data_IF_366974762653
#
_entry.id   IF_366974762653
#
_cell.length_a   1.000
_cell.length_b   1.000
_cell.length_c   1.000
_cell.angle_alpha   90.00
_cell.angle_beta   90.00
_cell.angle_gamma   90.00
#
_symmetry.space_group_name_H-M   'P 1'
#
loop_
_entity.id
_entity.type
_entity.pdbx_description
1 polymer ?
#
# COMPACT_ATOMS: atom_id res chain seq x y z
N UNK A 1 30.24 -35.47 -3.67
CA UNK A 1 30.23 -34.59 -4.96
C UNK A 1 29.30 -33.46 -4.30
N UNK A 2 30.23 -32.14 -4.70
CA UNK A 2 29.51 -31.22 -4.47
C UNK A 2 29.01 -30.73 -5.71
N UNK A 3 27.43 -30.25 -5.91
CA UNK A 3 27.25 -29.20 -7.30
C UNK A 3 27.22 -28.14 -7.34
N UNK A 4 27.87 -27.46 -8.26
CA UNK A 4 28.20 -25.92 -8.26
C UNK A 4 27.19 -25.29 -9.08
N UNK A 5 26.73 -24.01 -8.55
CA UNK A 5 25.64 -23.43 -8.74
C UNK A 5 26.15 -22.17 -9.84
N UNK A 6 25.57 -22.40 -10.57
CA UNK A 6 26.25 -21.47 -11.65
C UNK A 6 26.48 -20.14 -11.54
N UNK A 7 27.46 -19.26 -12.06
CA UNK A 7 27.29 -17.82 -11.84
C UNK A 7 26.69 -17.27 -12.75
N UNK A 8 25.61 -16.36 -12.27
CA UNK A 8 24.84 -16.16 -12.68
C UNK A 8 25.29 -14.15 -13.45
N UNK A 9 25.52 -14.13 -14.02
CA UNK A 9 25.81 -12.73 -14.90
C UNK A 9 25.81 -11.62 -14.35
N UNK A 10 26.90 -10.88 -13.16
CA UNK A 10 26.68 -9.56 -13.27
C UNK A 10 26.49 -8.61 -14.31
N UNK A 11 25.34 -8.08 -14.26
CA UNK A 11 25.02 -6.97 -15.02
C UNK A 11 23.77 -6.17 -15.09
N UNK A 12 23.19 -5.51 -14.60
CA UNK A 12 22.39 -3.89 -14.66
C UNK A 12 22.38 -3.30 -12.98
N UNK A 13 22.18 -2.65 -13.61
CA UNK A 13 22.54 -1.07 -12.60
C UNK A 13 21.46 -1.14 -10.96
N UNK A 14 21.93 -0.83 -10.22
CA UNK A 14 20.73 -0.66 -9.06
C UNK A 14 19.70 0.79 -9.88
N UNK A 15 19.25 1.29 -10.70
CA UNK A 15 18.55 2.09 -10.76
C UNK A 15 16.88 2.48 -10.56
N UNK A 16 16.69 2.89 -9.77
CA UNK A 16 15.80 3.16 -9.59
C UNK A 16 14.85 3.93 -11.02
N UNK A 17 14.24 3.12 -11.12
CA UNK A 17 13.34 3.69 -12.33
C UNK A 17 12.09 4.56 -12.06
N UNK A 18 12.27 5.65 -12.90
CA UNK A 18 11.04 6.74 -12.16
C UNK A 18 10.12 6.10 -12.67
N UNK A 19 8.70 6.13 -12.57
CA UNK A 19 7.59 5.90 -12.47
C UNK A 19 7.55 4.54 -11.56
N UNK A 20 8.17 4.03 -10.62
CA UNK A 20 8.00 2.11 -10.51
C UNK A 20 7.90 2.56 -8.73
N UNK A 21 7.16 1.59 -8.22
CA UNK A 21 7.55 1.28 -6.85
C UNK A 21 8.28 0.32 -6.51
N UNK A 22 9.31 -0.29 -5.78
CA UNK A 22 10.05 -1.31 -5.95
C UNK A 22 10.99 -1.35 -4.24
N UNK A 23 11.19 -2.30 -3.36
CA UNK A 23 11.52 -2.56 -2.30
C UNK A 23 12.83 -2.99 -2.53
N UNK A 24 13.35 -3.60 -3.75
CA UNK A 24 15.21 -4.04 -4.14
C UNK A 24 14.30 -5.18 -4.59
N UNK A 25 15.69 -5.48 -5.61
CA UNK A 25 15.49 -6.65 -7.13
C UNK A 25 14.82 -7.62 -6.32
N UNK A 26 14.80 -8.54 -5.55
CA UNK A 26 13.56 -9.56 -5.25
C UNK A 26 12.26 -9.28 -4.82
N UNK A 27 12.03 -8.14 -4.78
CA UNK A 27 10.73 -7.71 -4.32
C UNK A 27 9.73 -7.36 -6.10
N UNK A 28 8.85 -7.35 -6.44
CA UNK A 28 7.75 -7.21 -7.26
C UNK A 28 8.05 -5.38 -7.24
N UNK A 29 8.21 -5.38 -8.55
CA UNK A 29 8.30 -3.63 -9.24
C UNK A 29 6.80 -3.60 -9.88
N UNK A 30 5.92 -2.81 -9.17
CA UNK A 30 5.19 -2.49 -9.50
C UNK A 30 5.19 -0.81 -10.19
N UNK A 31 4.58 -0.44 -11.43
CA UNK A 31 4.34 0.46 -12.53
C UNK A 31 3.58 1.33 -11.85
N UNK A 32 4.05 2.89 -11.77
CA UNK A 32 2.63 3.83 -11.50
C UNK A 32 1.63 3.92 -12.30
N UNK A 33 2.20 3.26 -13.82
CA UNK A 33 0.80 3.48 -14.62
C UNK A 33 -0.01 2.55 -14.38
N UNK A 34 -0.30 1.65 -13.40
CA UNK A 34 -1.35 1.20 -12.87
C UNK A 34 -2.43 2.12 -12.36
N UNK A 35 -1.73 3.21 -11.37
CA UNK A 35 -2.74 3.86 -11.26
C UNK A 35 -3.14 4.88 -12.07
N UNK A 36 -2.59 5.04 -13.13
CA UNK A 36 -2.45 6.29 -14.18
C UNK A 36 -4.19 4.79 -15.01
N UNK A 37 -3.70 4.01 -15.45
CA UNK A 37 -4.97 3.21 -15.98
C UNK A 37 -5.71 3.06 -14.86
N UNK A 38 -5.82 3.13 -13.44
CA UNK A 38 -7.28 3.04 -12.81
C UNK A 38 -7.72 4.40 -12.93
N UNK A 39 -7.52 5.71 -12.70
CA UNK A 39 -7.72 6.83 -13.15
C UNK A 39 -8.25 7.39 -14.49
N UNK A 40 -7.80 6.66 -15.76
CA UNK A 40 -8.43 6.54 -16.79
C UNK A 40 -9.46 6.00 -16.54
N UNK A 41 -9.68 4.36 -16.33
CA UNK A 41 -10.68 4.13 -16.17
C UNK A 41 -12.01 4.39 -15.44
N UNK A 42 -11.79 4.95 -14.20
CA UNK A 42 -12.19 5.85 -13.60
C UNK A 42 -13.44 6.71 -14.89
N UNK A 43 -13.03 7.66 -15.08
CA UNK A 43 -13.36 9.25 -16.11
C UNK A 43 -14.14 8.06 -17.15
N UNK A 44 -13.65 7.47 -17.63
CA UNK A 44 -14.17 6.54 -18.75
C UNK A 44 -15.63 6.13 -18.04
N UNK A 45 -15.90 5.78 -16.77
CA UNK A 45 -17.26 5.61 -16.28
C UNK A 45 -17.57 6.28 -16.17
N UNK A 46 -17.36 7.28 -15.54
CA UNK A 46 -18.23 8.62 -15.46
C UNK A 46 -18.42 9.56 -16.40
N UNK A 47 -17.60 10.12 -17.40
CA UNK A 47 -17.44 11.12 -18.05
C UNK A 47 -19.12 11.29 -18.94
N UNK A 48 -19.97 10.03 -19.22
CA UNK A 48 -21.48 10.03 -19.54
C UNK A 48 -22.77 10.13 -18.58
N UNK A 49 -22.19 10.04 -17.04
CA UNK A 49 -23.11 10.35 -16.16
C UNK A 49 -23.31 11.45 -15.07
N UNK A 50 -21.91 12.44 -15.24
CA UNK A 50 -21.58 13.65 -14.47
C UNK A 50 -21.53 14.35 -15.63
N UNK A 51 -21.80 15.96 -14.99
CA UNK A 51 -21.53 16.73 -16.01
C UNK A 51 -20.14 17.49 -16.63
N UNK A 52 -19.72 18.25 -17.30
CA UNK A 52 -18.69 18.15 -18.41
C UNK A 52 -17.39 18.99 -17.06
N UNK A 53 -17.81 19.68 -16.34
CA UNK A 53 -16.76 20.14 -15.32
C UNK A 53 -16.56 19.34 -13.99
N UNK A 54 -16.98 17.71 -13.58
CA UNK A 54 -16.87 17.28 -12.87
C UNK A 54 -15.64 16.74 -11.91
N UNK A 55 -15.13 16.94 -11.13
CA UNK A 55 -14.12 16.51 -10.24
C UNK A 55 -14.47 15.51 -9.37
N UNK A 56 -13.45 14.58 -9.28
CA UNK A 56 -13.19 13.42 -8.50
C UNK A 56 -12.20 14.45 -7.12
N UNK A 57 -12.08 14.46 -6.15
CA UNK A 57 -11.75 15.17 -4.92
C UNK A 57 -11.27 14.03 -3.93
N UNK A 58 -10.40 13.65 -3.82
CA UNK A 58 -10.09 12.41 -2.80
C UNK A 58 -9.04 13.07 -1.97
N UNK A 59 -9.40 12.86 -0.44
CA UNK A 59 -8.31 13.06 0.70
C UNK A 59 -7.70 11.47 0.92
N UNK A 60 -6.54 12.00 1.40
CA UNK A 60 -5.50 10.55 1.46
C UNK A 60 -5.86 10.35 3.15
N UNK A 61 -5.01 9.29 3.58
CA UNK A 61 -4.95 8.84 4.84
C UNK A 61 -4.08 10.05 5.36
N UNK A 62 -4.57 10.70 7.16
CA UNK A 62 -3.56 11.09 7.97
C UNK A 62 -3.16 10.95 8.76
N UNK A 63 -1.84 11.06 9.06
CA UNK A 63 -1.11 10.97 10.31
C UNK A 63 -1.97 11.18 11.40
N UNK A 64 -1.73 9.90 11.98
CA UNK A 64 -2.18 10.50 13.58
C UNK A 64 -1.09 9.50 14.75
N UNK A 65 -1.88 10.11 15.64
CA UNK A 65 -0.50 9.89 16.79
C UNK A 65 -1.62 8.26 17.69
N UNK A 66 -0.99 7.64 18.21
CA UNK A 66 -1.68 6.51 19.49
C UNK A 66 -2.11 7.93 20.81
N UNK A 67 -3.47 7.40 20.53
CA UNK A 67 -4.03 8.70 21.63
C UNK A 67 -3.76 10.12 22.01
N UNK A 68 -3.44 10.49 22.95
CA UNK A 68 -2.91 11.94 23.25
C UNK A 68 -1.20 11.98 23.18
N UNK A 69 -0.43 10.70 22.88
CA UNK A 69 1.20 10.37 23.15
C UNK A 69 1.75 11.26 21.62
N UNK A 70 2.92 10.97 21.71
CA UNK A 70 4.01 11.39 20.49
C UNK A 70 4.27 10.05 19.39
N UNK A 71 3.64 8.76 20.13
CA UNK A 71 3.56 7.61 19.18
C UNK A 71 3.15 7.39 18.06
N UNK A 72 3.65 8.06 17.30
CA UNK A 72 2.94 7.34 15.49
C UNK A 72 2.83 6.37 15.25
N UNK A 73 1.93 5.09 14.78
CA UNK A 73 1.84 3.88 14.48
C UNK A 73 2.61 4.19 12.54
N UNK A 74 2.89 3.10 12.47
CA UNK A 74 3.29 3.08 10.17
C UNK A 74 2.08 3.30 9.92
N UNK A 75 2.24 4.60 8.98
CA UNK A 75 1.14 4.75 8.32
C UNK A 75 0.99 4.17 7.03
N UNK A 76 -0.27 3.85 6.80
CA UNK A 76 -1.20 2.81 5.94
C UNK A 76 -2.02 3.67 5.01
N UNK A 77 -1.76 4.08 3.84
CA UNK A 77 -2.44 4.63 2.52
C UNK A 77 -4.23 4.66 3.08
N UNK A 78 -4.72 5.53 2.76
CA UNK A 78 -6.44 4.84 2.50
C UNK A 78 -6.46 3.81 0.84
N UNK A 79 -7.66 3.50 1.32
CA UNK A 79 -7.64 2.40 0.28
C UNK A 79 -8.21 2.92 -1.44
N UNK A 80 -9.23 3.82 -1.23
CA UNK A 80 -9.50 4.69 -2.59
C UNK A 80 -8.35 5.82 -2.93
N UNK A 81 -7.94 6.34 -2.32
CA UNK A 81 -6.59 7.03 -2.57
C UNK A 81 -5.01 6.48 -3.13
N UNK A 82 -5.22 5.13 -2.58
CA UNK A 82 -4.10 4.42 -2.97
C UNK A 82 -4.26 3.34 -4.20
N UNK A 83 -5.94 3.31 -4.52
CA UNK A 83 -6.09 3.01 -6.04
C UNK A 83 -5.97 3.98 -6.69
N UNK A 84 -6.12 4.83 -6.41
CA UNK A 84 -6.28 6.27 -7.66
C UNK A 84 -4.63 6.60 -7.95
N UNK A 85 -4.09 6.81 -6.99
CA UNK A 85 -2.71 7.34 -7.48
C UNK A 85 -1.34 6.88 -6.46
N UNK A 86 -1.63 5.67 -5.91
CA UNK A 86 -0.17 4.65 -5.63
C UNK A 86 0.57 5.86 -4.38
N UNK A 87 0.03 7.14 -3.53
CA UNK A 87 1.02 7.88 -2.85
C UNK A 87 1.22 6.79 -2.19
N UNK A 88 2.18 7.17 -0.95
CA UNK A 88 2.54 6.64 0.32
C UNK A 88 2.99 7.91 1.43
N UNK A 89 3.09 8.86 1.16
CA UNK A 89 2.97 10.11 1.60
C UNK A 89 1.34 10.33 2.33
N UNK A 90 1.94 10.63 3.62
CA UNK A 90 0.35 10.98 4.54
C UNK A 90 0.05 12.69 4.05
N UNK A 91 -1.58 12.61 4.36
CA UNK A 91 -1.85 13.98 4.61
C UNK A 91 -2.09 14.39 3.24
N UNK A 92 -1.75 14.10 2.16
CA UNK A 92 -2.14 14.12 0.98
C UNK A 92 -3.81 14.43 0.20
N UNK A 93 -3.35 15.35 -0.77
CA UNK A 93 -5.16 15.25 -1.48
C UNK A 93 -4.77 15.04 -2.89
N UNK A 94 -6.10 14.68 -3.51
CA UNK A 94 -5.52 14.54 -5.00
C UNK A 94 -6.95 14.92 -5.88
N UNK A 95 -6.67 15.41 -7.11
CA UNK A 95 -7.65 15.96 -7.63
C UNK A 95 -7.75 15.27 -9.22
N UNK A 96 -9.09 14.61 -9.87
CA UNK A 96 -8.99 13.79 -10.78
C UNK A 96 -10.28 14.73 -11.55
N UNK A 97 -9.65 15.37 -12.65
CA UNK A 97 -11.09 15.71 -13.52
C UNK A 97 -11.01 14.67 -14.59
N UNK A 98 -12.67 14.83 -14.79
CA UNK A 98 -13.81 13.42 -15.22
C UNK A 98 -13.59 13.91 -16.77
N UNK A 99 -13.65 15.27 -17.32
CA UNK A 99 -13.46 15.05 -18.71
C UNK A 99 -12.01 15.05 -19.55
N UNK A 100 -11.16 15.69 -18.71
CA UNK A 100 -10.14 15.71 -19.34
C UNK A 100 -8.93 14.43 -19.05
N UNK A 101 -9.52 14.30 -17.51
CA UNK A 101 -9.03 12.35 -17.25
C UNK A 101 -7.07 13.03 -16.36
N UNK A 102 -7.61 14.85 -16.51
CA UNK A 102 -6.16 15.44 -15.19
C UNK A 102 -5.72 15.41 -14.35
N UNK A 103 -4.98 14.98 -13.76
CA UNK A 103 -5.07 14.36 -11.95
C UNK A 103 -3.77 15.33 -11.63
N UNK A 104 -4.16 15.77 -10.38
CA UNK A 104 -3.39 16.78 -9.19
C UNK A 104 -3.25 16.09 -8.14
N UNK A 105 -1.91 16.06 -7.26
CA UNK A 105 -1.78 15.61 -6.31
C UNK A 105 -1.41 16.86 -5.16
N UNK A 106 -1.36 16.41 -4.30
CA UNK A 106 -1.26 17.94 -3.90
C UNK A 106 -0.86 17.48 -1.62
N UNK A 107 0.47 18.11 -1.90
CA UNK A 107 1.22 17.39 -0.38
C UNK A 107 1.43 18.44 0.53
N UNK A 108 1.55 18.10 1.77
CA UNK A 108 1.71 18.72 2.68
C UNK A 108 3.18 19.67 2.87
N UNK A 109 3.10 21.48 2.96
CA UNK A 109 4.28 21.96 3.05
C UNK A 109 4.72 21.62 4.53
N UNK A 110 6.13 21.06 4.20
CA UNK A 110 6.87 20.36 5.62
C UNK A 110 8.17 21.48 5.81
N UNK A 111 7.90 21.65 7.31
CA UNK A 111 8.98 22.80 7.45
C UNK A 111 10.11 22.24 7.11
N UNK A 112 11.39 22.92 7.62
CA UNK A 112 12.97 22.87 6.83
C UNK A 112 13.42 21.26 8.17
N UNK A 113 13.05 21.64 9.77
CA UNK A 113 13.36 20.68 10.55
C UNK A 113 12.82 19.20 9.82
N UNK A 114 12.16 18.82 8.91
CA UNK A 114 11.72 17.80 8.32
C UNK A 114 13.13 17.02 8.25
N UNK A 115 13.61 17.61 7.12
CA UNK A 115 15.39 17.08 6.62
C UNK A 115 15.92 16.65 8.07
N UNK A 116 15.92 17.11 9.05
CA UNK A 116 16.44 16.44 10.42
C UNK A 116 15.94 15.14 10.85
N UNK A 117 14.76 15.36 11.07
CA UNK A 117 13.97 14.10 11.50
C UNK A 117 13.49 13.27 10.80
N UNK A 118 13.11 13.36 9.81
CA UNK A 118 12.49 12.74 8.70
C UNK A 118 12.74 11.97 7.57
N UNK A 119 14.15 12.94 7.07
CA UNK A 119 14.37 13.15 6.05
C UNK A 119 14.29 13.66 4.75
N UNK A 120 14.30 13.69 3.59
CA UNK A 120 15.20 14.85 2.74
C UNK A 120 13.55 14.97 2.20
N UNK A 121 13.23 16.37 2.16
CA UNK A 121 12.22 17.03 1.63
C UNK A 121 12.58 17.18 -0.21
N UNK A 122 11.22 16.62 -0.32
CA UNK A 122 11.58 16.14 -1.92
C UNK A 122 10.72 17.00 -2.81
N UNK A 123 11.16 17.85 -3.95
CA UNK A 123 10.81 18.59 -4.74
C UNK A 123 9.62 17.93 -5.45
N UNK A 124 8.05 19.35 -5.47
CA UNK A 124 7.09 19.04 -6.10
C UNK A 124 7.24 18.26 -7.33
N UNK A 125 8.21 18.72 -8.52
CA UNK A 125 8.19 17.81 -10.02
C UNK A 125 8.61 16.51 -9.28
N UNK A 126 9.52 16.21 -8.72
CA UNK A 126 10.00 14.50 -8.26
C UNK A 126 8.66 14.06 -7.63
N UNK A 127 7.72 14.05 -7.10
CA UNK A 127 6.23 13.80 -6.99
C UNK A 127 5.50 13.89 -8.13
N UNK A 128 5.63 14.58 -9.05
CA UNK A 128 4.51 14.67 -9.83
C UNK A 128 5.25 13.60 -11.21
N UNK A 129 6.81 13.29 -11.59
CA UNK A 129 7.34 12.45 -11.87
C UNK A 129 6.97 11.20 -11.78
N UNK A 130 6.89 10.66 -10.02
CA UNK A 130 7.46 9.43 -9.46
C UNK A 130 6.09 9.10 -9.30
N UNK A 131 5.05 9.70 -9.38
CA UNK A 131 3.37 9.18 -9.10
C UNK A 131 2.66 9.18 -10.91
N UNK A 132 3.60 9.60 -12.06
CA UNK A 132 3.14 10.07 -12.92
C UNK A 132 1.57 10.65 -13.29
N UNK A 133 1.37 12.16 -12.41
CA UNK A 133 0.17 12.95 -12.17
C UNK A 133 0.72 13.80 -13.13
N UNK A 134 -0.09 14.86 -13.46
CA UNK A 134 -0.30 16.02 -14.52
C UNK A 134 0.35 17.27 -13.55
N UNK A 135 -0.28 17.40 -12.55
CA UNK A 135 0.10 18.60 -11.39
C UNK A 135 0.90 17.80 -9.78
N UNK A 136 1.82 18.13 -9.35
CA UNK A 136 2.32 18.45 -7.83
C UNK A 136 2.24 20.12 -7.53
N UNK A 137 1.07 20.08 -6.04
CA UNK A 137 1.30 21.15 -5.44
C UNK A 137 1.04 21.08 -4.14
N UNK A 138 1.55 22.29 -3.38
CA UNK A 138 0.94 22.12 -1.87
C UNK A 138 -0.29 22.18 -1.91
N UNK A 139 -0.63 21.58 -0.38
CA UNK A 139 -2.26 21.82 -0.12
C UNK A 139 -2.88 22.75 0.31
N UNK A 140 -2.20 23.73 0.56
CA UNK A 140 -2.61 25.02 1.15
C UNK A 140 -2.88 26.16 -0.21
N UNK A 141 -2.56 25.46 -1.41
CA UNK A 141 -3.25 25.79 -2.93
C UNK A 141 -3.83 25.08 -3.82
N UNK A 142 -4.94 24.15 -2.55
CA UNK A 142 -6.00 23.48 -3.11
C UNK A 142 -7.20 24.33 -2.77
N UNK A 143 -7.80 25.33 -2.40
CA UNK A 143 -8.98 26.22 -2.24
C UNK A 143 -8.49 27.07 -3.45
N UNK A 144 -7.63 27.93 -3.52
CA UNK A 144 -7.61 28.59 -4.57
C UNK A 144 -7.39 27.57 -6.33
N UNK A 145 -6.88 26.56 -6.33
CA UNK A 145 -6.80 25.63 -7.44
C UNK A 145 -8.38 24.94 -7.63
N UNK A 146 -9.34 24.74 -6.55
CA UNK A 146 -10.65 24.35 -6.38
C UNK A 146 -11.14 25.71 -7.23
N UNK A 147 -10.78 26.83 -6.77
CA UNK A 147 -11.98 28.11 -6.91
C UNK A 147 -11.44 28.42 -8.41
N UNK A 148 -10.44 28.04 -8.96
CA UNK A 148 -10.51 28.57 -10.46
C UNK A 148 -10.45 27.20 -10.98
N UNK A 149 -10.52 26.44 -10.95
CA UNK A 149 -11.72 25.01 -11.43
C UNK A 149 -12.74 24.91 -11.91
N UNK A 150 -13.34 25.30 -10.57
CA UNK A 150 -14.93 26.43 -10.38
C UNK A 150 -15.82 24.78 -10.59
N UNK A 151 -15.68 23.45 -10.09
CA UNK A 151 -16.28 22.41 -10.55
C UNK A 151 -17.82 22.64 -10.22
N UNK A 152 -18.35 21.78 -11.39
CA UNK A 152 -19.89 22.08 -11.16
C UNK A 152 -20.17 21.18 -10.68
N UNK A 153 -19.24 20.04 -10.07
CA UNK A 153 -19.71 18.89 -8.58
C UNK A 153 -18.62 18.61 -8.58
N UNK A 154 -18.19 18.03 -6.71
CA UNK A 154 -17.57 17.35 -6.56
C UNK A 154 -17.81 15.95 -5.92
N UNK A 155 -16.91 14.56 -6.74
CA UNK A 155 -17.78 13.45 -6.37
C UNK A 155 -16.31 12.67 -5.54
N UNK A 156 -16.56 11.77 -4.79
CA UNK A 156 -15.99 10.76 -3.75
C UNK A 156 -16.30 9.18 -4.91
N UNK A 157 -15.08 8.68 -4.22
CA UNK A 157 -14.99 7.11 -4.70
C UNK A 157 -15.63 5.57 -4.04
N UNK A 158 -16.17 4.81 -5.12
CA UNK A 158 -16.71 3.77 -4.30
C UNK A 158 -16.99 2.72 -5.13
N UNK A 159 -16.01 2.41 -6.14
CA UNK A 159 -16.10 1.46 -6.95
C UNK A 159 -14.69 0.66 -7.26
N UNK A 160 -14.31 -0.57 -7.07
CA UNK A 160 -12.95 -1.28 -7.13
C UNK A 160 -13.07 -2.88 -7.30
N UNK A 161 -13.91 -3.21 -7.74
CA UNK A 161 -14.26 -4.59 -8.01
C UNK A 161 -13.86 -4.99 -9.28
N UNK A 162 -13.46 -4.83 -10.46
CA UNK A 162 -12.83 -5.05 -11.15
C UNK A 162 -11.46 -4.88 -11.40
N UNK A 163 -10.56 -5.82 -11.35
CA UNK A 163 -9.42 -5.51 -11.21
C UNK A 163 -8.38 -5.74 -13.02
N UNK A 164 -7.88 -4.39 -12.93
CA UNK A 164 -6.55 -5.19 -13.98
C UNK A 164 -5.53 -6.16 -14.37
N UNK A 165 -5.19 -5.93 -15.18
CA UNK A 165 -3.82 -7.15 -15.41
C UNK A 165 -2.43 -6.77 -14.24
N UNK A 166 -2.63 -5.24 -14.03
CA UNK A 166 -1.49 -4.87 -13.81
C UNK A 166 -1.59 -5.15 -11.66
N UNK A 167 -3.28 -4.78 -11.50
CA UNK A 167 -3.46 -5.18 -10.28
C UNK A 167 -3.62 -6.79 -10.01
N UNK A 168 -4.06 -7.87 -10.99
CA UNK A 168 -3.86 -9.00 -10.94
C UNK A 168 -2.50 -9.75 -10.53
N UNK A 169 -1.31 -8.99 -11.37
CA UNK A 169 -0.04 -9.32 -11.17
C UNK A 169 0.24 -9.19 -9.71
N UNK A 170 -0.24 -7.56 -9.07
CA UNK A 170 -0.16 -7.42 -7.68
C UNK A 170 -0.41 -8.63 -6.82
N UNK A 171 -1.55 -8.80 -6.73
CA UNK A 171 -2.62 -9.95 -5.99
C UNK A 171 -1.95 -11.51 -6.23
N UNK A 172 -1.25 -11.70 -7.26
CA UNK A 172 -1.03 -13.07 -7.64
C UNK A 172 0.86 -13.19 -6.67
N UNK A 173 1.10 -11.57 -6.46
CA UNK A 173 2.56 -11.58 -5.93
C UNK A 173 2.32 -11.74 -4.22
N UNK A 174 1.46 -10.55 -4.38
CA UNK A 174 1.12 -11.11 -2.51
C UNK A 174 1.10 -12.26 -1.74
N UNK A 175 -0.04 -13.34 -2.85
CA UNK A 175 -0.72 -14.44 -2.72
C UNK A 175 0.64 -15.45 -2.82
N UNK A 176 1.68 -15.56 -3.40
CA UNK A 176 2.65 -16.39 -3.43
C UNK A 176 3.68 -15.71 -2.02
N UNK A 177 3.73 -14.48 -1.98
CA UNK A 177 4.78 -14.54 -0.09
C UNK A 177 3.99 -15.06 0.43
N UNK A 178 3.03 -14.85 0.63
CA UNK A 178 2.03 -15.51 1.83
C UNK A 178 1.85 -17.38 1.52
N UNK A 179 1.51 -17.73 0.25
CA UNK A 179 2.06 -18.78 0.21
C UNK A 179 3.55 -19.78 1.03
N UNK A 180 4.15 -18.67 0.40
CA UNK A 180 5.84 -19.03 1.37
C UNK A 180 5.61 -19.07 2.36
N UNK A 181 5.36 -17.77 2.99
CA UNK A 181 5.52 -17.74 4.36
C UNK A 181 4.31 -18.96 5.48
N UNK A 182 3.50 -18.98 4.94
CA UNK A 182 2.37 -20.33 5.53
C UNK A 182 3.29 -22.01 5.47
N UNK A 183 3.98 -22.00 4.07
CA UNK A 183 4.40 -23.30 4.23
C UNK A 183 5.95 -23.14 5.63
N UNK A 184 6.81 -21.96 5.45
CA UNK A 184 7.84 -21.47 6.20
C UNK A 184 6.96 -22.15 7.51
N UNK A 185 5.91 -21.53 8.19
CA UNK A 185 4.76 -22.20 9.04
C UNK A 185 5.05 -23.74 9.43
N UNK A 186 4.17 -24.05 8.48
CA UNK A 186 4.09 -25.51 8.85
C UNK A 186 5.57 -26.08 8.64
N UNK A 187 6.84 -25.85 8.20
CA UNK A 187 7.61 -26.60 8.73
C UNK A 187 7.86 -26.39 9.36
N UNK A 188 7.88 -25.36 10.43
CA UNK A 188 8.30 -25.13 11.77
C UNK A 188 7.44 -25.24 13.09
N UNK A 189 6.52 -25.25 12.84
CA UNK A 189 4.92 -25.65 13.81
C UNK A 189 5.35 -27.03 14.53
N UNK A 190 5.43 -26.97 15.82
CA UNK A 190 6.12 -28.12 16.50
C UNK A 190 5.09 -27.84 18.00
N UNK A 191 4.20 -29.20 18.69
CA UNK A 191 4.12 -29.05 19.94
C UNK A 191 5.34 -28.66 21.01
N UNK A 192 4.44 -27.77 22.45
CA UNK A 192 5.18 -26.78 22.63
C UNK A 192 5.94 -25.27 22.60
N UNK A 193 5.10 -25.32 21.21
CA UNK A 193 5.26 -23.68 20.88
C UNK A 193 4.13 -22.79 21.62
N UNK A 194 3.81 -21.38 21.06
CA UNK A 194 2.93 -20.62 20.99
C UNK A 194 2.36 -20.44 19.85
N UNK A 195 1.24 -19.97 19.81
CA UNK A 195 0.30 -19.46 18.80
C UNK A 195 1.34 -18.78 18.30
N UNK A 196 1.74 -17.25 18.82
CA UNK A 196 1.69 -16.02 18.33
C UNK A 196 3.44 -16.00 18.01
N UNK A 197 4.00 -17.27 18.01
CA UNK A 197 5.30 -18.02 17.73
C UNK A 197 5.36 -18.04 15.73
N UNK A 198 4.15 -18.83 16.00
CA UNK A 198 3.96 -19.21 14.48
C UNK A 198 3.62 -17.93 13.66
N UNK A 199 2.97 -16.93 13.90
CA UNK A 199 2.13 -15.39 13.61
C UNK A 199 3.83 -15.24 13.57
N UNK A 200 4.41 -14.60 14.20
CA UNK A 200 5.97 -13.85 14.14
C UNK A 200 6.51 -14.63 12.76
N UNK A 201 6.56 -15.77 12.85
CA UNK A 201 7.29 -16.40 11.65
C UNK A 201 6.59 -15.97 9.95
N UNK A 202 5.18 -16.06 10.09
CA UNK A 202 4.83 -16.14 9.36
C UNK A 202 5.12 -14.30 8.55
N UNK A 203 4.47 -13.47 9.86
CA UNK A 203 5.32 -11.96 9.55
C UNK A 203 6.30 -11.52 9.36
N UNK A 204 7.43 -12.42 9.86
CA UNK A 204 8.94 -12.80 9.46
C UNK A 204 9.39 -13.02 8.24
N UNK A 205 8.41 -13.73 7.35
CA UNK A 205 8.68 -14.15 6.32
C UNK A 205 8.29 -13.13 4.96
N UNK A 206 6.66 -12.91 5.30
CA UNK A 206 6.47 -11.75 4.68
C UNK A 206 6.90 -10.83 4.38
N UNK A 207 7.63 -9.89 5.10
CA UNK A 207 8.66 -9.08 5.41
C UNK A 207 9.94 -9.11 4.74
N UNK A 208 10.56 -9.71 5.40
CA UNK A 208 12.05 -10.08 4.80
C UNK A 208 12.15 -10.58 3.56
N UNK A 209 11.40 -11.66 2.82
CA UNK A 209 11.19 -11.89 1.63
C UNK A 209 10.63 -11.15 0.57
N UNK A 210 9.20 -10.78 1.20
CA UNK A 210 8.21 -10.33 0.42
C UNK A 210 8.19 -8.73 -0.07
N UNK A 211 8.77 -8.22 0.90
CA UNK A 211 8.51 -6.68 1.22
C UNK A 211 7.65 -5.76 1.87
N UNK A 212 6.46 -7.01 2.20
CA UNK A 212 5.53 -6.67 2.93
C UNK A 212 5.20 -6.61 4.35
N UNK A 213 5.69 -5.06 4.86
CA UNK A 213 6.08 -4.83 5.93
C UNK A 213 4.83 -4.61 7.24
N UNK A 214 3.29 -4.71 6.21
CA UNK A 214 2.14 -4.41 6.65
C UNK A 214 1.14 -6.23 6.61
N UNK A 215 0.39 -6.43 7.53
CA UNK A 215 -0.52 -8.06 7.07
C UNK A 215 -1.57 -7.12 6.61
N UNK A 216 -2.53 -7.60 5.63
CA UNK A 216 -3.72 -7.34 5.78
C UNK A 216 -5.12 -7.53 6.41
N UNK A 217 -4.71 -7.86 7.87
CA UNK A 217 -5.42 -8.11 8.77
C UNK A 217 -4.61 -9.00 9.73
N UNK A 218 -5.17 -8.66 11.31
CA UNK A 218 -4.71 -9.12 12.35
C UNK A 218 -4.68 -10.82 11.81
N UNK A 219 -3.05 -11.65 12.35
CA UNK A 219 -3.20 -13.15 12.10
C UNK A 219 -4.24 -13.71 13.17
N UNK A 220 -4.36 -14.92 12.30
CA UNK A 220 -5.58 -15.66 13.02
C UNK A 220 -4.71 -17.22 13.01
N UNK A 221 -4.37 -17.59 14.49
CA UNK A 221 -3.51 -18.69 14.24
C UNK A 221 -3.86 -19.56 15.81
N UNK A 222 -5.39 -20.18 15.33
CA UNK A 222 -6.01 -20.69 16.49
C UNK A 222 -5.62 -22.09 16.12
N UNK A 223 -5.39 -23.12 17.18
CA UNK A 223 -4.75 -24.27 17.23
C UNK A 223 -5.68 -25.28 18.43
N UNK A 224 -6.21 -26.36 17.95
CA UNK A 224 -7.13 -27.06 19.12
C UNK A 224 -8.49 -26.63 18.64
N UNK A 225 -9.23 -26.47 19.66
CA UNK A 225 -10.64 -25.55 19.72
C UNK A 225 -10.44 -24.31 18.90
N UNK A 226 -9.17 -23.64 19.03
CA UNK A 226 -9.34 -22.05 18.64
C UNK A 226 -9.20 -22.25 17.16
N UNK A 227 -8.97 -23.20 16.80
CA UNK A 227 -9.45 -23.35 15.03
C UNK A 227 -11.21 -23.12 14.62
N UNK A 228 -11.63 -23.35 15.53
CA UNK A 228 -13.17 -22.94 15.54
C UNK A 228 -13.75 -21.50 15.64
N UNK A 229 -12.56 -20.68 16.24
CA UNK A 229 -13.15 -19.17 16.68
C UNK A 229 -12.61 -18.63 15.35
N UNK A 230 -13.88 -17.84 14.32
CA UNK A 230 -13.61 -17.59 13.07
C UNK A 230 -12.52 -16.41 12.71
N UNK A 231 -12.60 -15.39 13.90
CA UNK A 231 -11.17 -14.16 13.95
C UNK A 231 -10.83 -13.86 15.26
N UNK A 232 -10.36 -15.20 15.37
CA UNK A 232 -9.01 -15.04 16.94
C UNK A 232 -8.12 -14.58 16.28
N UNK A 233 -7.37 -14.49 17.30
CA UNK A 233 -6.01 -13.38 17.06
C UNK A 233 -6.25 -12.17 17.28
N UNK A 234 -7.30 -11.57 17.91
CA UNK A 234 -7.32 -10.00 18.33
C UNK A 234 -7.16 -10.40 20.24
N UNK A 235 -7.10 -8.72 19.97
CA UNK A 235 -6.54 -8.56 21.46
C UNK A 235 -7.16 -9.12 22.48
N UNK A 236 -8.41 -9.69 22.49
CA UNK A 236 -9.04 -10.63 23.92
C UNK A 236 -8.85 -11.97 23.68
N UNK A 237 -8.31 -12.33 22.56
CA UNK A 237 -7.64 -13.77 22.48
C UNK A 237 -6.55 -13.95 21.31
N UNK A 238 -5.21 -13.40 21.71
CA UNK A 238 -4.20 -12.83 21.43
C UNK A 238 -3.32 -13.54 21.29
N UNK A 239 -3.62 -14.78 19.98
CA UNK A 239 -2.81 -15.91 19.85
C UNK A 239 -1.82 -16.37 20.79
N UNK A 240 -2.27 -16.43 22.26
CA UNK A 240 -1.15 -17.29 23.42
C UNK A 240 -1.18 -18.72 24.16
N UNK A 241 -2.03 -19.17 22.99
CA UNK A 241 -2.77 -20.90 23.09
C UNK A 241 -0.77 -21.51 22.91
N UNK A 242 -1.26 -22.63 24.02
CA UNK A 242 0.57 -23.18 23.73
C UNK A 242 -0.22 -24.47 22.31
N UNK A 243 0.38 -24.70 21.35
CA UNK A 243 0.55 -25.94 20.40
C UNK A 243 0.55 -26.99 21.28
N UNK A 244 -0.12 -28.30 20.91
CA UNK A 244 -0.19 -29.30 21.82
C UNK A 244 0.15 -30.29 20.70
N UNK A 245 0.35 -31.17 21.26
CA UNK A 245 0.23 -32.83 19.96
C UNK A 245 -1.15 -33.24 20.36
N UNK A 246 -1.73 -33.50 18.65
CA UNK A 246 -2.76 -33.87 18.50
C UNK A 246 -3.78 -32.61 18.20
N UNK A 247 -3.11 -31.32 18.38
CA UNK A 247 -3.83 -30.23 18.16
C UNK A 247 -3.63 -30.55 16.36
N UNK A 248 -5.34 -29.91 15.72
CA UNK A 248 -5.07 -29.28 14.19
C UNK A 248 -4.34 -27.40 14.52
#
# INVERSE_FOLDING_TARGET
>A
MAASVPASSRSAGNQKTPGSFCLGRHTLRIPMELHALNRKRLCERLREKVPENAVVLLMGGESCSRDSSDVFPVFRQESYFHWAFGVLEPDCYGAIEVSTGKATLFFPKLHESFAIWDGRIKPMEEFRTHYEVDGALQVHELPDFMTKLNPAVILTLVSRVIKTSQELRVLRYAARVSTNAHIEVMKRARPGMKEYQLEALFMYNCYYFGGCRHVAYTCICGTGSNAAILHYGGAHAPNDRSVNDGDI
#
